data_IF_489384386050
#
_entry.id   IF_489384386050
#
_cell.length_a   1.000
_cell.length_b   1.000
_cell.length_c   1.000
_cell.angle_alpha   90.00
_cell.angle_beta   90.00
_cell.angle_gamma   90.00
#
_symmetry.space_group_name_H-M   'P 1'
#
loop_
_entity.id
_entity.type
_entity.pdbx_description
1 polymer ?
#
# COMPACT_ATOMS: atom_id res chain seq x y z
N UNK A 1 -51.81 29.27 28.79
CA UNK A 1 -51.92 30.23 28.12
C UNK A 1 -50.95 31.36 28.20
N UNK A 2 -50.73 32.02 26.74
CA UNK A 2 -49.82 33.41 26.48
C UNK A 2 -48.63 33.54 26.36
N UNK A 3 -47.78 33.98 25.32
CA UNK A 3 -48.07 34.16 24.15
C UNK A 3 -46.38 34.53 23.49
N UNK A 4 -46.43 34.59 22.23
CA UNK A 4 -44.60 34.59 21.29
C UNK A 4 -44.35 35.45 21.59
N UNK A 5 -43.40 35.65 20.57
CA UNK A 5 -42.51 36.93 20.01
C UNK A 5 -41.22 36.99 20.59
N UNK A 6 -39.94 37.46 19.73
CA UNK A 6 -39.38 37.48 18.77
C UNK A 6 -38.39 37.33 18.56
N UNK A 7 -37.81 36.90 16.84
CA UNK A 7 -36.54 36.94 16.42
C UNK A 7 -35.75 38.17 16.53
N UNK A 8 -34.19 38.44 17.14
CA UNK A 8 -33.97 39.81 16.43
C UNK A 8 -32.14 38.69 15.99
N UNK A 9 -32.51 39.14 14.15
CA UNK A 9 -31.49 39.16 13.54
C UNK A 9 -30.46 40.89 13.72
N UNK A 10 -29.20 40.86 13.65
CA UNK A 10 -28.76 41.91 13.84
C UNK A 10 -27.26 41.63 12.44
N UNK A 11 -27.84 42.92 11.31
CA UNK A 11 -26.89 42.68 10.42
C UNK A 11 -25.04 43.36 10.32
N UNK A 12 -24.82 42.89 9.73
CA UNK A 12 -23.30 43.80 8.87
C UNK A 12 -22.07 43.94 9.57
N UNK A 13 -20.79 44.42 9.76
CA UNK A 13 -19.98 45.28 8.85
C UNK A 13 -18.67 44.54 8.74
N UNK A 14 -18.39 43.77 7.16
CA UNK A 14 -17.27 44.39 6.32
C UNK A 14 -15.86 44.80 7.48
N UNK A 15 -14.87 44.09 7.01
CA UNK A 15 -13.72 44.42 6.65
C UNK A 15 -13.04 43.90 5.23
N UNK A 16 -12.26 44.75 4.52
CA UNK A 16 -12.05 44.99 3.41
C UNK A 16 -11.15 44.16 2.85
N UNK A 17 -11.44 43.38 1.60
CA UNK A 17 -10.39 43.10 0.40
C UNK A 17 -9.20 43.19 1.08
N UNK A 18 -8.10 42.40 0.58
CA UNK A 18 -6.63 42.80 -0.30
C UNK A 18 -6.82 41.63 -0.69
N UNK A 19 -6.83 41.78 -1.44
CA UNK A 19 -6.74 40.52 -3.42
C UNK A 19 -4.88 41.06 -3.42
N UNK A 20 -4.62 40.06 -4.74
CA UNK A 20 -3.62 39.84 -5.46
C UNK A 20 -2.71 39.05 -4.33
N UNK A 21 -2.34 37.60 -5.31
CA UNK A 21 -2.30 37.36 -6.25
C UNK A 21 -1.68 35.69 -6.07
N UNK A 22 -3.25 34.64 -6.52
CA UNK A 22 -2.56 32.96 -7.44
C UNK A 22 -3.59 32.64 -7.72
N UNK A 23 -3.61 32.94 -8.86
CA UNK A 23 -5.07 32.36 -9.74
C UNK A 23 -4.29 31.07 -10.04
N UNK A 24 -5.30 30.01 -9.49
CA UNK A 24 -5.85 29.02 -10.14
C UNK A 24 -5.05 27.94 -11.25
N UNK A 25 -4.56 26.65 -10.53
CA UNK A 25 -5.13 25.61 -11.86
C UNK A 25 -5.71 24.72 -10.25
N UNK A 26 -6.94 24.86 -10.66
CA UNK A 26 -8.18 23.59 -10.73
C UNK A 26 -7.51 22.39 -11.65
N UNK A 27 -7.47 21.19 -11.26
CA UNK A 27 -8.17 19.83 -11.54
C UNK A 27 -7.19 18.74 -10.68
N UNK A 28 -8.12 18.54 -9.26
CA UNK A 28 -8.39 16.84 -8.98
C UNK A 28 -8.87 15.97 -10.27
N UNK A 29 -8.00 15.35 -10.49
CA UNK A 29 -7.82 13.63 -11.26
C UNK A 29 -6.69 13.04 -11.57
N UNK A 30 -5.81 11.82 -11.46
CA UNK A 30 -6.78 11.24 -10.22
C UNK A 30 -5.21 10.53 -9.33
N UNK A 31 -5.36 10.75 -7.95
CA UNK A 31 -4.79 9.68 -6.92
C UNK A 31 -6.11 8.92 -6.18
N UNK A 32 -7.09 8.61 -6.64
CA UNK A 32 -7.61 7.78 -6.51
C UNK A 32 -7.41 6.18 -7.05
N UNK A 33 -6.40 6.45 -6.85
CA UNK A 33 -6.13 4.24 -6.30
C UNK A 33 -5.89 4.31 -4.79
N UNK A 34 -6.93 4.80 -4.26
CA UNK A 34 -7.49 4.45 -2.90
C UNK A 34 -8.45 3.00 -3.46
N UNK A 35 -7.11 2.00 -2.77
CA UNK A 35 -7.04 0.97 -1.77
C UNK A 35 -6.45 0.01 -1.23
N UNK A 36 -5.81 -0.12 -0.19
CA UNK A 36 -5.22 -1.05 0.41
C UNK A 36 -5.03 -0.77 1.76
N UNK A 37 -5.92 -1.22 2.43
CA UNK A 37 -5.84 -0.66 3.74
C UNK A 37 -4.84 -0.14 4.74
N UNK A 38 -4.85 1.40 5.30
CA UNK A 38 -4.01 1.67 6.17
C UNK A 38 -4.03 0.80 7.98
N UNK A 39 -5.03 -0.45 7.48
CA UNK A 39 -5.68 -0.86 9.12
C UNK A 39 -4.54 -2.02 8.80
N UNK A 40 -3.73 -2.97 8.00
CA UNK A 40 -3.21 -4.05 8.31
C UNK A 40 -1.59 -3.75 8.70
N UNK A 41 -0.97 -4.00 9.73
CA UNK A 41 0.19 -4.19 10.42
C UNK A 41 0.74 -4.76 9.26
N UNK A 42 2.52 -4.07 9.08
CA UNK A 42 3.19 -4.60 7.93
C UNK A 42 4.36 -5.66 8.85
N UNK A 43 4.62 -6.57 8.01
CA UNK A 43 5.55 -7.65 8.54
C UNK A 43 7.07 -7.21 8.88
N UNK A 44 7.44 -7.68 9.76
CA UNK A 44 9.03 -7.71 9.51
C UNK A 44 9.87 -8.11 8.32
N UNK A 45 10.66 -6.88 7.91
CA UNK A 45 10.88 -7.32 6.35
C UNK A 45 11.74 -8.53 6.24
N UNK A 46 12.48 -9.17 7.16
CA UNK A 46 13.36 -10.29 7.11
C UNK A 46 12.59 -11.42 7.95
N UNK A 47 13.28 -12.37 7.13
CA UNK A 47 12.39 -13.82 7.42
C UNK A 47 12.32 -14.60 6.25
N UNK A 48 11.91 -15.62 6.33
CA UNK A 48 11.50 -16.71 5.10
C UNK A 48 9.95 -16.52 5.17
N UNK A 49 9.43 -16.34 3.90
CA UNK A 49 7.72 -16.57 3.78
C UNK A 49 7.74 -17.90 1.98
N UNK A 50 6.82 -18.48 2.82
CA UNK A 50 6.50 -19.41 1.70
C UNK A 50 5.39 -19.24 0.51
N UNK A 51 5.23 -19.59 0.05
CA UNK A 51 4.05 -18.76 -0.73
C UNK A 51 3.25 -20.63 -1.14
N UNK A 52 1.82 -20.41 -0.72
CA UNK A 52 1.14 -21.74 -0.48
C UNK A 52 0.19 -21.62 -1.66
N UNK A 53 -0.75 -20.72 -1.80
CA UNK A 53 -1.93 -20.41 -2.61
C UNK A 53 -1.75 -18.85 -2.91
N UNK A 54 -2.27 -18.86 -4.39
CA UNK A 54 -2.34 -17.68 -5.53
C UNK A 54 -3.67 -17.10 -5.11
N UNK A 55 -3.49 -15.63 -5.09
CA UNK A 55 -4.76 -14.69 -4.73
C UNK A 55 -6.50 -15.34 -5.45
N UNK A 56 -6.28 -16.33 -6.30
CA UNK A 56 -7.27 -17.12 -6.58
C UNK A 56 -7.84 -17.88 -5.82
N UNK A 57 -7.13 -18.50 -4.99
CA UNK A 57 -7.38 -20.02 -4.39
C UNK A 57 -6.64 -21.09 -4.68
N UNK A 58 -5.48 -20.95 -5.76
CA UNK A 58 -5.35 -21.98 -6.55
C UNK A 58 -3.98 -22.38 -5.92
N UNK A 59 -3.47 -23.61 -5.38
CA UNK A 59 -2.45 -23.94 -4.83
C UNK A 59 -1.23 -23.76 -5.56
N UNK A 60 0.03 -23.46 -5.07
CA UNK A 60 1.00 -23.02 -6.31
C UNK A 60 1.84 -24.44 -6.32
N UNK A 61 2.24 -24.70 -7.31
CA UNK A 61 2.74 -25.78 -7.53
C UNK A 61 4.47 -25.84 -7.59
N UNK A 62 4.82 -25.85 -7.03
CA UNK A 62 6.24 -25.57 -6.58
C UNK A 62 7.02 -25.33 -4.93
N UNK A 63 7.90 -24.80 -4.72
CA UNK A 63 8.88 -24.11 -3.90
C UNK A 63 9.04 -22.73 -4.12
N UNK A 64 7.95 -21.92 -3.79
CA UNK A 64 7.50 -21.20 -3.75
C UNK A 64 8.42 -19.84 -2.99
N UNK A 65 8.88 -18.85 -2.75
CA UNK A 65 9.47 -18.40 -1.29
C UNK A 65 9.85 -16.72 -2.05
N UNK A 66 9.40 -16.29 -0.52
CA UNK A 66 10.49 -15.15 -0.58
C UNK A 66 11.73 -15.14 0.46
N UNK A 67 12.45 -14.63 0.58
CA UNK A 67 13.63 -14.81 1.65
C UNK A 67 14.75 -14.08 1.98
N UNK A 68 14.51 -13.30 2.96
CA UNK A 68 15.12 -12.04 3.44
C UNK A 68 16.29 -12.33 4.60
N UNK A 69 17.29 -12.34 4.25
CA UNK A 69 18.44 -12.80 4.90
C UNK A 69 19.26 -11.48 5.32
N UNK A 70 19.46 -10.75 6.15
CA UNK A 70 20.61 -9.49 5.87
C UNK A 70 19.94 -8.84 5.28
N UNK A 71 21.23 -8.41 4.29
CA UNK A 71 20.97 -7.71 3.05
C UNK A 71 20.66 -8.04 1.72
N UNK A 72 20.10 -9.45 2.06
CA UNK A 72 19.93 -10.57 0.11
C UNK A 72 18.59 -10.64 0.15
N UNK A 73 18.10 -10.62 -0.61
CA UNK A 73 16.30 -10.87 -0.78
C UNK A 73 16.53 -12.04 -1.96
N UNK A 74 16.00 -12.78 -1.78
CA UNK A 74 15.59 -14.07 -2.84
C UNK A 74 13.95 -14.08 -3.46
N UNK A 75 13.77 -14.60 -4.56
CA UNK A 75 12.38 -14.58 -4.67
C UNK A 75 11.91 -15.21 -5.84
N UNK A 76 11.47 -16.54 -5.40
CA UNK A 76 10.70 -17.57 -6.40
C UNK A 76 9.78 -17.63 -6.71
N UNK A 77 9.29 -17.64 -7.69
CA UNK A 77 8.17 -17.66 -8.42
C UNK A 77 8.14 -18.70 -9.63
N UNK A 78 6.53 -19.23 -10.26
CA UNK A 78 6.92 -19.25 -11.69
C UNK A 78 7.24 -17.85 -12.94
N UNK A 79 7.03 -17.17 -12.34
CA UNK A 79 7.10 -15.74 -13.23
C UNK A 79 8.05 -14.86 -12.56
N UNK A 80 8.93 -14.84 -11.28
CA UNK A 80 10.25 -14.55 -10.89
C UNK A 80 10.76 -15.36 -10.12
N UNK A 81 12.40 -15.02 -10.67
CA UNK A 81 13.72 -15.99 -10.16
C UNK A 81 14.61 -15.41 -10.20
N UNK A 82 14.72 -14.20 -8.78
CA UNK A 82 16.24 -13.65 -8.39
C UNK A 82 16.67 -13.79 -7.31
N UNK A 83 17.92 -13.33 -7.24
CA UNK A 83 18.36 -12.66 -5.65
C UNK A 83 18.72 -10.85 -5.80
N UNK A 84 18.56 -10.56 -5.08
CA UNK A 84 19.53 -8.74 -4.79
C UNK A 84 20.10 -8.39 -4.06
N UNK A 85 20.64 -7.68 -3.32
CA UNK A 85 21.50 -6.78 -2.75
C UNK A 85 21.10 -5.90 -3.37
N UNK A 86 20.36 -5.24 -3.61
CA UNK A 86 20.17 -4.05 -3.95
C UNK A 86 18.53 -3.94 -3.99
N UNK A 87 17.90 -3.58 -2.64
CA UNK A 87 16.61 -3.64 -1.79
C UNK A 87 16.99 -2.85 -0.94
N UNK A 88 15.39 -1.66 -0.77
CA UNK A 88 15.26 -0.77 0.20
C UNK A 88 14.15 -0.92 0.99
N UNK A 89 14.13 -0.68 2.33
CA UNK A 89 12.70 -0.66 2.40
C UNK A 89 12.07 0.90 1.93
N UNK A 90 10.82 0.86 1.27
CA UNK A 90 9.75 1.32 0.97
C UNK A 90 8.92 2.13 1.91
N UNK A 91 8.32 3.53 1.06
CA UNK A 91 7.65 4.82 1.56
C UNK A 91 6.66 4.24 3.06
N UNK A 92 6.17 2.88 2.96
CA UNK A 92 5.08 2.32 3.95
C UNK A 92 5.87 0.46 4.40
N UNK A 93 5.46 0.49 5.38
CA UNK A 93 6.08 -0.03 6.73
C UNK A 93 6.71 -1.49 6.15
N UNK A 94 6.99 -1.94 4.99
CA UNK A 94 6.54 -3.43 4.17
C UNK A 94 6.86 -3.88 2.92
N UNK A 95 6.66 -2.57 2.68
CA UNK A 95 7.08 -2.37 1.24
C UNK A 95 9.16 -2.44 0.80
N UNK A 96 9.11 -3.46 0.28
CA UNK A 96 10.66 -3.51 -0.52
C UNK A 96 10.80 -3.43 -1.67
N UNK A 97 11.83 -2.41 -2.35
CA UNK A 97 11.89 -1.81 -3.35
C UNK A 97 12.99 -2.38 -3.86
N UNK A 98 13.28 -3.23 -5.00
CA UNK A 98 13.94 -4.16 -5.62
C UNK A 98 14.62 -2.91 -6.83
N UNK A 99 15.75 -2.69 -6.89
CA UNK A 99 16.33 -2.06 -7.90
C UNK A 99 16.79 -2.78 -8.75
N UNK A 100 16.71 -2.78 -10.04
CA UNK A 100 17.30 -4.46 -11.07
C UNK A 100 17.60 -3.00 -12.50
N UNK A 101 18.51 -3.38 -13.17
CA UNK A 101 18.83 -2.53 -14.59
C UNK A 101 17.61 -3.05 -15.25
N UNK A 102 16.94 -4.07 -15.28
CA UNK A 102 15.94 -4.81 -15.93
C UNK A 102 14.67 -4.54 -15.98
N UNK A 103 14.35 -4.17 -14.31
CA UNK A 103 12.96 -3.47 -14.29
C UNK A 103 12.99 -3.29 -12.38
N UNK A 104 12.42 -2.42 -12.18
CA UNK A 104 12.08 -2.37 -10.72
C UNK A 104 11.10 -2.96 -10.16
N UNK A 105 11.17 -3.43 -9.07
CA UNK A 105 10.12 -4.29 -8.51
C UNK A 105 10.10 -3.95 -7.23
N UNK A 106 8.50 -4.16 -6.70
CA UNK A 106 8.03 -3.72 -5.34
C UNK A 106 6.82 -4.87 -4.71
N UNK A 107 7.64 -5.30 -3.62
CA UNK A 107 6.78 -6.74 -2.76
C UNK A 107 6.76 -5.79 -1.70
N UNK A 108 5.12 -5.94 -1.06
CA UNK A 108 4.48 -5.53 -0.22
C UNK A 108 4.51 -6.93 0.63
N UNK A 109 4.20 -7.30 2.06
CA UNK A 109 4.26 -7.97 3.27
C UNK A 109 3.28 -7.71 4.38
N UNK A 110 1.97 -8.40 3.88
CA UNK A 110 1.09 -7.62 4.65
C UNK A 110 0.49 -8.39 5.80
N UNK A 111 0.68 -8.14 7.11
CA UNK A 111 0.39 -9.29 8.21
C UNK A 111 -1.05 -9.68 8.33
N UNK A 112 -1.34 -10.77 8.55
CA UNK A 112 -2.39 -11.34 9.18
C UNK A 112 -3.56 -10.43 9.72
N UNK A 113 -5.05 -10.34 9.47
CA UNK A 113 -5.81 -9.64 10.79
C UNK A 113 -6.55 -10.23 10.56
N UNK A 114 -7.87 -9.85 11.59
CA UNK A 114 -8.95 -10.82 12.37
C UNK A 114 -9.89 -10.79 10.85
N UNK A 115 -9.82 -10.51 9.56
CA UNK A 115 -10.43 -11.00 8.21
C UNK A 115 -9.78 -11.66 7.61
N UNK A 116 -8.35 -11.46 7.73
CA UNK A 116 -7.51 -12.32 6.44
C UNK A 116 -6.16 -12.97 7.57
N UNK A 117 -6.42 -13.85 7.95
CA UNK A 117 -5.89 -15.12 9.00
C UNK A 117 -4.57 -15.41 8.67
N UNK A 118 -3.71 -14.75 7.31
CA UNK A 118 -3.02 -15.11 6.58
C UNK A 118 -1.97 -14.26 6.44
N UNK A 119 -0.61 -14.52 5.86
CA UNK A 119 0.32 -13.51 5.16
C UNK A 119 -0.34 -13.19 4.20
N UNK A 120 -0.19 -12.03 3.10
CA UNK A 120 -0.13 -11.87 2.03
C UNK A 120 0.76 -11.09 1.12
N UNK A 121 1.31 -11.82 0.22
CA UNK A 121 2.55 -11.17 -0.35
C UNK A 121 2.09 -10.00 -1.54
N UNK A 122 2.37 -9.02 -1.94
CA UNK A 122 2.35 -8.38 -3.74
C UNK A 122 3.42 -8.38 -4.07
N UNK A 123 3.24 -8.64 -5.30
CA UNK A 123 4.68 -8.55 -6.16
C UNK A 123 4.58 -7.81 -7.26
N UNK A 124 5.06 -6.81 -7.35
CA UNK A 124 4.99 -5.46 -8.80
C UNK A 124 5.93 -5.34 -9.76
N UNK A 125 5.78 -5.61 -10.89
CA UNK A 125 7.39 -5.13 -11.51
C UNK A 125 6.09 -4.04 -12.64
N UNK A 126 5.80 -3.42 -12.80
CA UNK A 126 5.22 -2.10 -13.00
C UNK A 126 3.94 -2.07 -13.71
N UNK A 127 4.22 -3.71 -14.32
CA UNK A 127 2.94 -4.10 -15.12
C UNK A 127 1.73 -4.76 -14.64
N UNK A 128 1.65 -4.68 -12.97
CA UNK A 128 0.25 -5.50 -12.79
C UNK A 128 0.99 -5.50 -10.89
N UNK A 129 0.07 -6.39 -10.35
CA UNK A 129 0.47 -7.56 -9.46
C UNK A 129 0.08 -9.00 -9.05
N UNK A 130 0.93 -9.46 -9.02
CA UNK A 130 0.72 -10.96 -8.44
C UNK A 130 0.90 -10.81 -7.32
N UNK A 131 0.01 -11.64 -6.17
CA UNK A 131 -0.91 -11.99 -4.98
C UNK A 131 -0.50 -13.25 -4.55
N UNK A 132 0.23 -13.43 -3.63
CA UNK A 132 0.07 -14.68 -2.94
C UNK A 132 -0.12 -14.71 -1.66
N UNK A 133 -1.10 -15.72 -1.23
CA UNK A 133 -0.83 -16.31 0.10
C UNK A 133 0.19 -17.15 1.00
N UNK A 134 0.72 -16.34 2.07
CA UNK A 134 2.35 -16.85 2.33
C UNK A 134 2.04 -17.11 3.95
N UNK A 135 2.43 -18.50 4.26
CA UNK A 135 3.21 -18.64 5.79
C UNK A 135 4.49 -18.41 5.92
N UNK A 136 4.69 -17.29 7.12
CA UNK A 136 6.20 -17.04 7.57
C UNK A 136 6.66 -18.24 8.53
N UNK A 137 7.75 -19.22 7.47
CA UNK A 137 8.45 -19.85 8.30
C UNK A 137 9.46 -19.70 9.26
#
# INVERSE_FOLDING_TARGET
MKQHLLCAVALIALSSCSREDEMSNTLTSDSTLSRKNVLSKQAPIQGKWKMEWTSMGEPVEGDFFLDIIGNTLHLKTDKYNFTSNNFERGENDGDIIVKSDTSDFTITIVEPTINTPYHVIYISNGFGYDTFIASKE
#
